data_IF_313709153183
#
_entry.id   IF_313709153183
#
_cell.length_a   1.000
_cell.length_b   1.000
_cell.length_c   1.000
_cell.angle_alpha   90.00
_cell.angle_beta   90.00
_cell.angle_gamma   90.00
#
_symmetry.space_group_name_H-M   'P 1'
#
loop_
_entity.id
_entity.type
_entity.pdbx_description
1 polymer ?
#
# COMPACT_ATOMS: atom_id res chain seq x y z
N UNK A 1 11.15 8.43 -9.55
CA UNK A 1 11.88 8.49 -11.18
C UNK A 1 10.99 7.16 -11.79
N UNK A 2 10.20 8.02 -12.92
CA UNK A 2 9.19 7.14 -13.56
C UNK A 2 10.03 6.13 -14.75
N UNK A 3 9.00 4.73 -14.74
CA UNK A 3 10.27 3.60 -15.09
C UNK A 3 8.85 3.21 -16.23
N UNK A 4 7.73 2.96 -15.77
CA UNK A 4 6.75 2.33 -16.81
C UNK A 4 5.20 3.50 -16.54
N UNK A 5 5.51 3.17 -17.79
CA UNK A 5 4.23 4.22 -18.84
C UNK A 5 4.20 5.78 -17.99
N UNK A 6 5.56 6.11 -17.83
CA UNK A 6 5.89 7.44 -17.54
C UNK A 6 5.37 7.96 -15.86
N UNK A 7 5.30 6.90 -15.20
CA UNK A 7 4.27 6.78 -13.78
C UNK A 7 5.91 5.69 -13.15
N UNK A 8 5.93 6.21 -12.01
CA UNK A 8 6.59 5.70 -11.11
C UNK A 8 6.42 4.52 -10.31
N UNK A 9 6.64 3.50 -10.19
CA UNK A 9 5.93 2.13 -9.31
C UNK A 9 5.02 2.30 -8.22
N UNK A 10 5.52 3.35 -7.36
CA UNK A 10 4.45 3.67 -6.45
C UNK A 10 3.05 4.34 -6.98
N UNK A 11 3.18 4.92 -8.31
CA UNK A 11 2.09 5.16 -8.56
C UNK A 11 1.23 4.49 -9.28
N UNK A 12 2.30 3.34 -10.30
CA UNK A 12 1.96 2.47 -11.00
C UNK A 12 1.12 1.33 -9.47
N UNK A 13 1.35 1.08 -8.59
CA UNK A 13 0.78 0.24 -7.30
C UNK A 13 -0.31 0.85 -6.69
N UNK A 14 -0.49 2.41 -6.55
CA UNK A 14 -1.48 2.49 -6.13
C UNK A 14 -2.64 2.83 -7.24
N UNK A 15 -3.07 2.82 -8.25
CA UNK A 15 -3.61 2.81 -9.47
C UNK A 15 -4.01 1.41 -9.78
N UNK A 16 -2.75 -0.10 -9.02
CA UNK A 16 -3.02 -1.31 -9.32
C UNK A 16 -4.41 -1.13 -7.97
N UNK A 17 -4.32 -0.80 -7.12
CA UNK A 17 -5.16 -1.10 -5.72
C UNK A 17 -5.78 -0.15 -5.56
N UNK A 18 -6.00 0.85 -6.32
CA UNK A 18 -7.73 1.47 -6.97
C UNK A 18 -8.26 0.55 -7.85
N UNK A 19 -7.92 -0.26 -8.21
CA UNK A 19 -8.71 -1.07 -9.16
C UNK A 19 -9.49 -1.98 -8.31
N UNK A 20 -9.35 -2.39 -7.03
CA UNK A 20 -9.18 -3.61 -5.96
C UNK A 20 -10.37 -2.72 -4.82
N UNK A 21 -9.69 -1.67 -4.49
CA UNK A 21 -10.59 -0.84 -3.42
C UNK A 21 -10.68 0.29 -3.93
N UNK A 22 -11.63 0.96 -4.05
CA UNK A 22 -11.61 2.65 -4.54
C UNK A 22 -11.54 3.59 -3.79
N UNK A 23 -11.30 3.48 -2.60
CA UNK A 23 -11.11 4.50 -1.24
C UNK A 23 -9.86 4.84 -0.83
N UNK A 24 -8.87 5.84 -1.61
CA UNK A 24 -7.77 6.17 -1.05
C UNK A 24 -7.28 6.13 0.33
N UNK A 25 -8.11 6.34 1.17
CA UNK A 25 -8.43 6.30 2.47
C UNK A 25 -7.78 4.97 3.24
N UNK A 26 -7.94 3.87 2.42
CA UNK A 26 -7.75 2.50 3.11
C UNK A 26 -6.40 2.21 2.64
N UNK A 27 -5.29 3.20 2.13
CA UNK A 27 -4.23 3.27 1.12
C UNK A 27 -2.91 3.54 2.35
N UNK A 28 -2.41 2.98 2.67
CA UNK A 28 -1.35 3.34 4.01
C UNK A 28 -0.21 3.00 3.22
N UNK A 29 0.94 3.93 3.20
CA UNK A 29 1.93 4.06 2.92
C UNK A 29 3.16 4.10 3.91
N UNK A 30 3.76 2.95 3.80
CA UNK A 30 5.17 2.29 5.32
C UNK A 30 6.42 2.76 4.17
N UNK A 31 7.42 3.91 4.38
CA UNK A 31 8.28 4.14 4.00
C UNK A 31 9.19 4.86 4.75
N UNK A 32 10.57 4.72 4.77
CA UNK A 32 11.84 5.65 5.30
C UNK A 32 11.65 6.83 5.78
N UNK A 33 11.54 7.86 6.79
CA UNK A 33 11.17 9.04 6.46
C UNK A 33 11.92 9.81 5.78
N UNK A 34 13.26 9.55 5.29
CA UNK A 34 14.07 10.19 3.89
C UNK A 34 13.21 10.27 2.95
N UNK A 35 12.28 9.09 2.73
CA UNK A 35 11.62 9.13 1.46
C UNK A 35 9.85 9.89 1.57
N UNK A 36 9.78 10.19 2.38
CA UNK A 36 8.40 11.12 3.26
C UNK A 36 7.60 11.46 2.05
N UNK A 37 8.31 13.03 2.22
CA UNK A 37 7.74 13.87 1.18
C UNK A 37 7.89 13.43 -0.22
N UNK A 38 8.91 13.65 -0.75
CA UNK A 38 8.62 12.80 -1.64
C UNK A 38 7.83 11.73 -2.49
N UNK A 39 7.40 11.26 -1.87
CA UNK A 39 6.65 9.36 -2.29
C UNK A 39 4.99 10.22 -1.85
N UNK A 40 4.85 11.59 -0.91
CA UNK A 40 3.67 12.31 -0.96
C UNK A 40 3.31 12.98 -2.07
N UNK A 41 4.62 13.89 -2.44
CA UNK A 41 4.26 14.48 -3.29
C UNK A 41 3.65 13.84 -5.45
N UNK A 42 4.56 12.52 -4.93
CA UNK A 42 3.93 11.47 -5.91
C UNK A 42 2.40 11.03 -5.96
N UNK A 43 1.87 10.95 -4.95
CA UNK A 43 0.55 10.72 -4.55
C UNK A 43 -0.53 11.33 -4.17
N UNK A 44 -0.07 12.82 -4.60
CA UNK A 44 -1.23 14.03 -4.60
C UNK A 44 -1.95 13.93 -5.46
N UNK A 45 -2.05 13.09 -6.74
CA UNK A 45 -3.05 13.44 -7.45
C UNK A 45 -4.02 12.20 -7.06
N UNK A 46 -3.97 11.14 -6.78
CA UNK A 46 -4.37 10.04 -5.97
C UNK A 46 -5.38 10.11 -4.81
N UNK A 47 -4.66 11.31 -4.13
CA UNK A 47 -5.53 11.50 -2.71
C UNK A 47 -4.88 10.56 -1.75
N UNK A 48 -3.70 9.76 -1.66
CA UNK A 48 -3.07 8.96 -0.89
C UNK A 48 -2.25 9.79 -0.06
N UNK A 49 -2.64 9.97 0.65
CA UNK A 49 -1.63 10.97 2.00
C UNK A 49 -1.30 10.29 3.71
N UNK A 50 -1.99 8.83 4.01
CA UNK A 50 -1.53 8.37 4.91
C UNK A 50 -0.31 7.75 4.63
N UNK A 51 0.68 8.14 5.46
CA UNK A 51 2.05 7.96 5.24
C UNK A 51 2.34 7.90 6.77
N UNK A 52 2.66 6.53 7.13
CA UNK A 52 3.59 5.96 7.89
C UNK A 52 5.20 5.64 7.88
N UNK A 53 5.71 6.34 9.06
CA UNK A 53 7.42 6.47 8.41
C UNK A 53 8.08 6.01 9.42
N UNK A 54 8.73 4.70 8.97
CA UNK A 54 9.80 3.84 9.70
C UNK A 54 11.27 4.70 9.96
N UNK A 55 11.19 4.42 11.29
CA UNK A 55 12.28 4.80 12.13
C UNK A 55 13.86 4.41 11.40
N UNK A 56 13.88 2.91 11.37
CA UNK A 56 14.69 2.20 10.91
C UNK A 56 14.39 1.10 9.89
N UNK A 57 15.51 0.97 8.95
CA UNK A 57 14.74 -0.34 7.85
C UNK A 57 15.22 -1.35 8.73
N UNK A 58 14.11 -2.07 9.20
CA UNK A 58 14.46 -3.75 10.12
C UNK A 58 13.76 -4.47 9.21
N UNK A 59 13.58 -4.78 7.64
CA UNK A 59 12.99 -5.68 6.90
C UNK A 59 11.34 -6.15 7.37
N UNK A 60 11.02 -6.55 6.12
CA UNK A 60 9.80 -6.60 6.01
C UNK A 60 8.51 -6.91 7.18
N UNK A 61 9.28 -7.84 7.66
CA UNK A 61 8.21 -8.72 8.76
C UNK A 61 7.96 -7.88 9.95
N UNK A 62 9.33 -7.00 10.45
CA UNK A 62 9.05 -5.86 11.50
C UNK A 62 8.40 -4.88 11.17
N UNK A 63 8.58 -4.45 10.06
CA UNK A 63 8.03 -3.07 9.16
C UNK A 63 6.00 -3.48 8.94
N UNK A 64 5.98 -4.91 8.74
CA UNK A 64 4.35 -5.31 9.05
C UNK A 64 3.82 -5.12 10.00
N UNK A 65 4.55 -5.88 11.40
CA UNK A 65 4.02 -5.59 12.44
C UNK A 65 3.90 -4.50 13.41
N UNK A 66 5.29 -3.65 12.98
CA UNK A 66 4.74 -2.03 13.35
C UNK A 66 3.34 -1.50 13.09
N UNK A 67 3.10 -1.81 11.00
CA UNK A 67 2.00 -0.92 10.66
C UNK A 67 1.06 -1.79 10.98
N UNK A 68 0.83 -2.93 11.85
CA UNK A 68 -0.56 -3.55 12.26
C UNK A 68 -0.66 -2.81 13.47
N UNK A 69 0.43 -2.78 13.88
CA UNK A 69 0.22 -2.29 15.60
C UNK A 69 -0.09 -0.55 15.46
N UNK A 70 -0.01 0.39 14.34
CA UNK A 70 -0.17 1.43 13.80
C UNK A 70 -1.25 1.53 13.73
N UNK A 71 -1.85 0.83 12.65
CA UNK A 71 -3.41 0.75 12.80
C UNK A 71 -4.43 0.05 13.44
N UNK A 72 -4.17 -0.53 14.62
CA UNK A 72 -5.10 -0.66 15.98
C UNK A 72 -4.62 0.34 16.66
N UNK A 73 -3.90 0.94 16.97
CA UNK A 73 -3.62 2.16 17.78
C UNK A 73 -4.18 3.17 17.31
N UNK A 74 -3.75 3.93 16.29
CA UNK A 74 -3.94 4.60 16.02
C UNK A 74 -5.41 5.37 15.03
N UNK A 75 -5.27 4.25 14.22
CA UNK A 75 -6.36 4.16 13.05
C UNK A 75 -7.67 3.47 13.63
N UNK A 76 -7.64 2.71 14.90
CA UNK A 76 -8.89 1.75 15.16
C UNK A 76 -9.27 1.06 14.25
N UNK A 77 -8.37 0.14 13.15
CA UNK A 77 -9.15 -0.70 12.98
C UNK A 77 -9.14 -1.99 13.40
N UNK A 78 -10.19 -2.61 13.13
CA UNK A 78 -10.29 -3.70 13.79
C UNK A 78 -9.62 -4.77 13.63
N UNK A 79 -9.51 -5.95 14.94
CA UNK A 79 -8.68 -6.80 14.64
C UNK A 79 -8.82 -8.09 13.44
N UNK A 80 -10.28 -8.13 13.05
CA UNK A 80 -10.14 -9.23 12.17
C UNK A 80 -10.37 -8.43 10.70
N UNK A 81 -9.74 -7.29 10.81
CA UNK A 81 -9.83 -6.75 9.21
C UNK A 81 -8.60 -7.63 8.44
N UNK A 82 -8.88 -7.65 7.09
CA UNK A 82 -7.94 -8.13 6.25
C UNK A 82 -7.03 -7.01 5.74
N UNK A 83 -5.72 -7.13 5.85
CA UNK A 83 -4.90 -6.34 5.32
C UNK A 83 -3.89 -7.24 4.38
N UNK A 84 -4.44 -6.11 3.27
CA UNK A 84 -3.38 -6.62 2.08
C UNK A 84 -2.26 -5.40 1.79
N UNK A 85 -1.19 -6.63 1.75
CA UNK A 85 0.45 -6.24 1.71
C UNK A 85 0.66 -5.97 0.69
N UNK A 86 1.48 -5.30 -0.03
CA UNK A 86 1.64 -4.76 -1.46
C UNK A 86 2.88 -4.04 -1.45
N UNK A 87 4.16 -4.94 -2.05
CA UNK A 87 5.46 -4.11 -2.37
C UNK A 87 5.22 -2.57 -3.37
N UNK A 88 5.50 -1.74 -3.25
CA UNK A 88 5.37 -0.63 -3.83
C UNK A 88 6.43 -0.65 -5.48
N UNK A 89 7.37 -1.74 -5.20
CA UNK A 89 8.62 -1.64 -6.42
C UNK A 89 8.17 -2.65 -7.36
N UNK A 90 7.13 -3.05 -7.51
CA UNK A 90 6.94 -4.31 -8.51
C UNK A 90 5.68 -3.59 -9.38
N UNK A 91 6.45 -4.03 -10.93
CA UNK A 91 5.49 -4.28 -11.80
C UNK A 91 4.83 -5.32 -11.99
N UNK A 92 3.71 -5.04 -12.53
CA UNK A 92 2.92 -6.45 -12.71
C UNK A 92 1.56 -5.86 -13.09
N UNK A 93 1.74 -7.15 -14.40
CA UNK A 93 0.80 -6.84 -15.57
C UNK A 93 0.00 -8.46 -16.12
N UNK A 94 -1.01 -8.96 -16.10
CA UNK A 94 -1.75 -7.74 -16.62
C UNK A 94 -2.82 -7.24 -15.58
N UNK A 95 -3.11 -6.06 -15.28
CA UNK A 95 -3.83 -5.50 -14.05
C UNK A 95 -4.97 -6.35 -13.27
N UNK A 96 -6.12 -6.14 -14.31
CA UNK A 96 -7.17 -7.30 -14.39
C UNK A 96 -7.06 -8.46 -13.56
N UNK A 97 -5.66 -9.49 -14.08
CA UNK A 97 -6.05 -10.60 -13.23
C UNK A 97 -4.96 -10.60 -12.02
N UNK A 98 -3.94 -9.20 -11.48
CA UNK A 98 -4.15 -9.26 -10.43
C UNK A 98 -4.84 -8.72 -9.45
N UNK A 99 -5.97 -7.69 -10.26
CA UNK A 99 -7.23 -7.65 -9.43
C UNK A 99 -7.94 -8.97 -8.87
N UNK A 100 -8.14 -10.18 -9.85
CA UNK A 100 -8.82 -10.84 -9.69
C UNK A 100 -8.41 -11.83 -8.61
N UNK A 101 -6.87 -12.06 -9.00
CA UNK A 101 -6.44 -13.13 -7.68
C UNK A 101 -6.48 -12.22 -6.63
N UNK A 102 -6.00 -11.08 -6.09
CA UNK A 102 -6.54 -10.22 -4.77
C UNK A 102 -7.80 -10.83 -4.53
N UNK A 103 -8.75 -10.47 -5.32
CA UNK A 103 -10.51 -10.77 -4.96
C UNK A 103 -10.32 -11.93 -4.04
N UNK A 104 -10.06 -12.71 -5.41
CA UNK A 104 -10.05 -14.20 -4.48
C UNK A 104 -9.45 -15.03 -3.49
N UNK A 105 -8.26 -14.00 -3.16
CA UNK A 105 -7.16 -14.57 -1.84
C UNK A 105 -8.19 -13.86 -1.00
N UNK A 106 -8.59 -12.15 -1.28
CA UNK A 106 -9.58 -11.64 0.20
C UNK A 106 -10.65 -12.40 0.63
N UNK A 107 -11.12 -13.59 -0.44
CA UNK A 107 -12.38 -14.27 0.01
C UNK A 107 -11.92 -15.70 1.10
N UNK A 108 -10.44 -16.09 1.09
CA UNK A 108 -10.41 -17.16 1.56
C UNK A 108 -9.49 -16.25 3.03
N UNK A 109 -9.05 -15.12 3.24
CA UNK A 109 -8.91 -14.41 4.06
C UNK A 109 -9.70 -14.61 5.36
N UNK A 110 -11.37 -14.16 4.53
CA UNK A 110 -12.16 -13.60 5.33
C UNK A 110 -12.81 -15.18 5.87
N UNK A 111 -12.36 -16.47 5.61
CA UNK A 111 -12.77 -17.64 6.31
C UNK A 111 -12.26 -18.06 7.50
#
# INVERSE_FOLDING_TARGET
>A
MPLINEKTLLQNTVERILQIDKDPQHIFISIGTAHRDESLKQLESYNVDKMITEPERRNTASAIAYIIKYLEDKEKVESDSVILVCPSDHHIAPVSKYASCIQEGLQYAQE
#
